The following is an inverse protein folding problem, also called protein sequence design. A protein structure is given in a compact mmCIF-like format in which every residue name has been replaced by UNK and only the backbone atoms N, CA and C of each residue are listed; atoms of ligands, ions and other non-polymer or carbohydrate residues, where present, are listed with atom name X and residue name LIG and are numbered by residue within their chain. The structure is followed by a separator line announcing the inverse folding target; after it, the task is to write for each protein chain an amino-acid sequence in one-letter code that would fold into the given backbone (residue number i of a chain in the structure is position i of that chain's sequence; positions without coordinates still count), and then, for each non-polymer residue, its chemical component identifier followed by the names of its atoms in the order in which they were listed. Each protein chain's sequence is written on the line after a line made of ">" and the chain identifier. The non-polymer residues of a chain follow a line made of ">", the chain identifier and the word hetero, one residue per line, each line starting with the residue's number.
data_IF_165601583112
#
_entry.id   IF_165601583112
#
_cell.length_a   1.000
_cell.length_b   1.000
_cell.length_c   1.000
_cell.angle_alpha   90.00
_cell.angle_beta   90.00
_cell.angle_gamma   90.00
#
_symmetry.space_group_name_H-M   'P 1'
#
loop_
_entity.id
_entity.type
_entity.pdbx_description
1 polymer ?
#
# COMPACT_ATOMS: atom_id res chain seq x y z
N UNK A 1 -22.87 -3.38 10.15
CA UNK A 1 -21.73 -2.89 10.06
C UNK A 1 -20.34 -3.18 9.10
N UNK A 2 -19.30 -2.47 9.40
CA UNK A 2 -17.94 -2.56 8.22
C UNK A 2 -17.30 -2.33 9.00
N UNK A 3 -16.23 -2.52 8.42
CA UNK A 3 -14.60 -2.95 8.90
C UNK A 3 -13.48 -2.21 7.57
N UNK A 4 -13.12 -1.05 8.01
CA UNK A 4 -12.20 -0.69 6.83
C UNK A 4 -10.67 -0.48 7.13
N UNK A 5 -9.62 -0.78 6.37
CA UNK A 5 -8.15 -0.84 7.19
C UNK A 5 -7.93 0.76 6.45
N UNK A 6 -8.11 1.46 7.55
CA UNK A 6 -7.88 3.34 7.74
C UNK A 6 -6.58 3.67 7.69
N UNK A 7 -5.73 2.71 7.84
CA UNK A 7 -4.30 2.88 7.60
C UNK A 7 -3.36 1.81 7.96
N UNK A 8 -1.92 1.89 8.18
CA UNK A 8 -1.03 1.36 8.53
C UNK A 8 0.35 1.71 8.61
N UNK A 9 0.99 1.19 9.45
CA UNK A 9 2.44 1.63 9.73
C UNK A 9 3.32 0.86 9.79
N UNK A 10 4.63 0.49 9.87
CA UNK A 10 5.63 -0.14 9.73
C UNK A 10 6.72 0.90 10.63
N UNK A 11 6.84 0.39 11.71
CA UNK A 11 7.77 0.94 13.15
C UNK A 11 9.10 0.08 13.41
N UNK A 12 10.29 0.60 13.64
CA UNK A 12 11.29 0.21 14.18
C UNK A 12 12.44 0.00 13.40
N UNK A 13 13.73 0.39 13.86
CA UNK A 13 15.34 0.17 13.40
C UNK A 13 16.12 -0.94 13.18
N UNK A 14 15.39 -1.66 14.27
CA UNK A 14 16.27 -3.50 13.88
C UNK A 14 15.66 -4.57 14.74
N UNK A 15 14.34 -4.12 14.67
CA UNK A 15 13.30 -5.47 14.53
C UNK A 15 11.72 -4.16 14.02
N UNK A 16 11.57 -5.04 13.09
CA UNK A 16 10.39 -4.28 12.35
C UNK A 16 8.85 -4.32 13.06
N UNK A 17 8.26 -4.06 13.54
CA UNK A 17 6.78 -4.05 14.39
C UNK A 17 6.18 -3.54 13.06
N UNK A 18 4.85 -4.04 12.87
CA UNK A 18 3.49 -3.56 11.76
C UNK A 18 2.39 -3.33 12.81
N UNK A 19 1.42 -2.29 12.05
CA UNK A 19 0.52 -1.98 12.93
C UNK A 19 -0.93 -1.64 12.04
N UNK A 20 -1.84 -1.87 11.78
CA UNK A 20 -3.55 -1.65 11.37
C UNK A 20 -3.56 -0.61 11.80
N UNK A 21 -4.39 0.41 11.73
CA UNK A 21 -5.84 1.10 12.22
C UNK A 21 -6.90 1.13 11.34
N UNK A 22 -8.12 0.82 12.10
CA UNK A 22 -9.41 0.39 11.44
C UNK A 22 -10.19 1.20 11.94
N UNK A 23 -11.34 1.45 10.76
CA UNK A 23 -12.61 2.37 10.74
C UNK A 23 -13.29 1.22 10.39
N UNK A 24 -14.49 1.39 11.94
CA UNK A 24 -15.88 0.79 11.97
C UNK A 24 -16.84 1.83 11.76
N UNK A 25 -17.83 1.49 11.39
CA UNK A 25 -18.82 2.11 10.42
C UNK A 25 -20.32 1.27 10.91
N UNK A 26 -20.97 1.67 11.67
CA UNK A 26 -22.36 1.29 11.86
C UNK A 26 -23.66 2.11 11.84
N UNK A 27 -24.62 1.85 10.02
CA UNK A 27 -25.23 2.78 9.97
C UNK A 27 -24.31 4.63 9.85
N UNK A 28 -24.77 5.02 10.69
CA UNK A 28 -24.09 7.27 10.95
C UNK A 28 -23.23 6.59 11.70
N UNK A 29 -22.72 5.96 12.90
CA UNK A 29 -21.82 5.64 13.70
C UNK A 29 -20.20 5.29 13.09
N UNK A 30 -19.49 6.35 13.57
CA UNK A 30 -18.55 5.75 13.34
C UNK A 30 -17.64 5.62 14.36
N UNK A 31 -16.44 4.61 14.31
CA UNK A 31 -15.30 4.52 15.30
C UNK A 31 -14.00 4.24 14.88
N UNK A 32 -12.96 5.22 15.24
CA UNK A 32 -11.53 4.71 14.90
C UNK A 32 -10.97 3.65 16.16
N UNK A 33 -10.10 2.57 15.42
CA UNK A 33 -9.65 2.14 16.16
C UNK A 33 -8.13 2.48 16.78
N UNK A 34 -7.95 2.50 17.71
CA UNK A 34 -6.63 2.66 17.67
C UNK A 34 -5.16 1.44 17.28
N UNK A 35 -4.08 2.10 16.92
CA UNK A 35 -3.09 1.37 16.36
C UNK A 35 -3.30 -0.43 16.89
N UNK A 36 -3.46 -1.07 16.18
CA UNK A 36 -3.50 -2.36 16.31
C UNK A 36 -1.79 -3.36 15.49
N UNK A 37 -1.25 -4.16 16.71
CA UNK A 37 0.37 -4.67 16.60
C UNK A 37 -0.54 -5.82 15.65
N UNK A 38 0.42 -6.20 14.71
CA UNK A 38 0.21 -7.27 13.60
C UNK A 38 1.22 -8.30 13.03
N UNK A 39 1.04 -9.15 13.15
CA UNK A 39 1.76 -9.91 12.45
C UNK A 39 2.69 -9.54 11.33
N UNK A 40 4.05 -9.28 10.65
CA UNK A 40 4.41 -9.19 8.99
C UNK A 40 3.46 -9.94 8.12
N UNK A 41 2.97 -11.36 8.46
CA UNK A 41 1.91 -11.43 7.27
C UNK A 41 0.91 -11.58 7.22
N UNK A 42 0.09 -10.58 8.42
CA UNK A 42 -0.85 -10.18 8.57
C UNK A 42 -1.19 -8.74 7.63
N UNK A 43 0.11 -8.15 7.87
CA UNK A 43 0.64 -6.78 7.49
C UNK A 43 0.31 -7.07 5.79
N UNK A 44 1.39 -8.05 5.42
CA UNK A 44 1.42 -8.44 3.85
C UNK A 44 0.22 -8.41 2.69
N UNK A 45 -0.39 -9.83 4.02
CA UNK A 45 -1.81 -9.93 3.91
C UNK A 45 -2.67 -8.75 3.00
N UNK A 46 -3.13 -7.67 4.25
CA UNK A 46 -3.57 -6.85 4.19
C UNK A 46 -3.49 -5.40 3.11
N UNK A 47 -2.13 -5.24 2.82
CA UNK A 47 -1.57 -4.06 2.51
C UNK A 47 -2.29 -3.36 1.30
N UNK A 48 -2.86 -4.55 0.13
CA UNK A 48 -3.49 -4.06 -1.17
C UNK A 48 -4.69 -3.49 -0.40
N UNK A 49 -4.84 -4.15 0.05
CA UNK A 49 -6.35 -3.24 0.47
C UNK A 49 -6.40 -2.02 1.39
N UNK A 50 -5.72 -1.33 1.82
CA UNK A 50 -5.85 -0.08 2.45
C UNK A 50 -6.91 0.71 1.77
N UNK A 51 -7.54 1.05 2.49
CA UNK A 51 -8.36 2.01 2.44
C UNK A 51 -10.17 1.79 2.22
N UNK A 52 -9.61 0.12 2.41
CA UNK A 52 -10.54 -0.64 1.66
C UNK A 52 -11.59 -1.52 3.38
N UNK A 53 -12.63 -1.22 2.89
CA UNK A 53 -13.68 -2.72 3.86
C UNK A 53 -13.22 -4.00 3.34
N UNK A 54 -12.33 -4.81 4.77
CA UNK A 54 -12.29 -6.08 4.82
C UNK A 54 -13.41 -6.77 5.33
N UNK A 55 -14.32 -6.30 5.90
CA UNK A 55 -15.39 -7.14 6.14
C UNK A 55 -16.78 -5.92 6.27
N UNK A 56 -17.83 -6.65 5.98
CA UNK A 56 -18.85 -5.76 5.53
C UNK A 56 -20.05 -6.99 6.07
N UNK A 57 -21.05 -6.02 7.26
CA UNK A 57 -22.52 -6.98 7.18
C UNK A 57 -23.51 -6.22 6.97
N UNK A 58 -24.36 -7.14 6.02
CA UNK A 58 -25.70 -6.25 5.99
C UNK A 58 -26.82 -7.28 6.14
N UNK A 59 -28.59 -6.74 5.56
CA UNK A 59 -29.16 -8.11 5.95
C UNK A 59 -29.09 -9.14 5.13
N UNK A 60 -27.98 -8.96 4.26
CA UNK A 60 -27.80 -10.14 3.27
C UNK A 60 -26.97 -11.26 3.70
N UNK A 61 -26.12 -10.83 5.02
CA UNK A 61 -25.13 -11.28 5.66
C UNK A 61 -23.81 -10.92 5.52
N UNK A 62 -22.50 -11.84 5.92
CA UNK A 62 -21.27 -11.07 6.23
C UNK A 62 -20.80 -10.97 4.57
N UNK A 63 -19.64 -10.09 4.31
CA UNK A 63 -19.13 -10.18 3.70
C UNK A 63 -17.97 -9.95 3.69
N UNK A 64 -16.58 -10.89 3.81
CA UNK A 64 -14.99 -10.97 4.05
C UNK A 64 -14.13 -10.76 3.06
N UNK A 65 -14.58 -10.61 1.64
CA UNK A 65 -13.95 -10.04 0.23
C UNK A 65 -13.71 -8.67 0.76
N UNK A 66 -12.60 -8.04 0.33
CA UNK A 66 -12.22 -6.38 0.56
C UNK A 66 -12.62 -5.96 -0.86
N UNK A 67 -13.41 -4.83 -0.67
CA UNK A 67 -14.18 -4.10 -1.54
C UNK A 67 -13.75 -3.10 -0.92
N UNK A 68 -14.27 -1.52 -2.04
CA UNK A 68 -14.49 -0.24 -1.68
C UNK A 68 -15.67 0.45 -0.52
N UNK A 69 -15.44 0.75 0.33
CA UNK A 69 -16.05 1.04 1.43
C UNK A 69 -17.73 2.14 1.17
N UNK A 70 -18.73 0.67 1.32
CA UNK A 70 -20.16 1.31 1.03
C UNK A 70 -20.33 1.30 -0.06
N UNK A 71 -19.57 -0.15 -0.90
CA UNK A 71 -20.24 -0.28 -2.27
C UNK A 71 -21.55 -1.73 -1.25
N UNK A 72 -21.31 -2.24 -0.28
CA UNK A 72 -21.78 -2.94 -0.05
C UNK A 72 -22.92 -2.53 0.28
N UNK A 73 -23.44 -1.02 0.34
CA UNK A 73 -24.68 -0.25 0.93
C UNK A 73 -26.04 0.14 -0.16
N UNK A 74 -25.05 0.05 -1.45
CA UNK A 74 -25.78 0.70 -3.48
C UNK A 74 -26.88 -0.39 -3.12
N UNK A 75 -27.68 0.19 -3.60
CA UNK A 75 -28.87 -0.42 -4.02
C UNK A 75 -29.58 -0.74 -3.04
N UNK A 76 -29.71 -0.81 -1.34
CA UNK A 76 -30.62 -0.64 -0.25
C UNK A 76 -30.94 0.67 -0.19
N UNK A 77 -32.91 1.10 -0.22
CA UNK A 77 -33.43 1.88 0.11
C UNK A 77 -33.42 2.62 1.45
N UNK A 78 -32.91 1.75 2.31
CA UNK A 78 -32.38 2.81 3.69
C UNK A 78 -31.17 3.46 3.27
N UNK A 79 -29.69 3.19 2.82
CA UNK A 79 -28.92 4.26 2.16
C UNK A 79 -29.45 5.22 1.62
N UNK A 80 -29.90 5.40 0.52
CA UNK A 80 -29.80 5.89 -0.45
C UNK A 80 -30.71 5.74 -1.68
N UNK A 81 -30.80 6.30 -3.08
CA UNK A 81 -31.56 6.02 -4.31
C UNK A 81 -30.80 5.99 -5.25
N UNK A 82 -31.58 5.48 -6.31
CA UNK A 82 -30.77 5.33 -7.95
C UNK A 82 -31.58 6.69 -8.59
N UNK A 83 -30.58 8.16 -8.86
CA UNK A 83 -31.08 9.18 -9.36
C UNK A 83 -30.83 8.81 -11.12
N UNK A 84 -31.41 9.26 -11.66
CA UNK A 84 -31.09 9.27 -13.38
C UNK A 84 -30.83 10.60 -13.72
N UNK A 85 -29.29 10.86 -13.93
CA UNK A 85 -28.64 12.11 -14.78
C UNK A 85 -28.25 11.55 -16.34
N UNK A 86 -28.63 12.55 -17.29
CA UNK A 86 -28.55 12.26 -18.27
C UNK A 86 -28.21 10.87 -19.23
N UNK A 87 -29.65 10.12 -18.75
CA UNK A 87 -29.33 8.77 -19.71
C UNK A 87 -29.07 7.88 -18.76
N UNK A 88 -28.10 7.73 -17.86
CA UNK A 88 -27.59 6.96 -17.02
C UNK A 88 -28.01 7.17 -15.03
N UNK A 89 -27.96 5.84 -14.50
CA UNK A 89 -28.96 5.44 -13.29
C UNK A 89 -27.65 5.91 -12.22
N UNK A 90 -27.38 6.67 -11.14
CA UNK A 90 -26.17 6.69 -10.51
C UNK A 90 -27.11 6.59 -9.00
N UNK A 91 -26.30 5.87 -8.25
CA UNK A 91 -26.62 5.68 -6.46
C UNK A 91 -26.35 7.30 -5.92
N UNK A 92 -27.10 7.37 -5.47
CA UNK A 92 -26.95 8.62 -4.31
C UNK A 92 -27.14 7.84 -2.71
N UNK A 93 -26.33 8.58 -2.21
CA UNK A 93 -26.41 8.49 -0.57
C UNK A 93 -27.24 9.63 -0.21
N UNK A 94 -27.97 8.77 0.99
CA UNK A 94 -29.04 10.21 2.12
C UNK A 94 -27.86 10.75 2.59
N UNK A 95 -27.91 12.20 2.63
CA UNK A 95 -27.30 13.40 3.64
C UNK A 95 -26.85 12.61 4.76
N UNK A 96 -27.50 11.87 5.66
CA UNK A 96 -26.86 11.34 6.79
C UNK A 96 -25.99 10.57 6.34
N UNK A 97 -25.62 9.90 5.44
CA UNK A 97 -24.36 8.88 5.01
C UNK A 97 -23.51 9.30 3.94
N UNK A 98 -23.59 10.90 3.99
CA UNK A 98 -22.70 11.96 2.98
C UNK A 98 -20.90 11.40 3.08
N UNK A 99 -20.71 10.78 4.39
CA UNK A 99 -19.36 10.40 5.02
C UNK A 99 -19.02 9.04 4.24
N UNK A 100 -19.73 8.10 3.45
CA UNK A 100 -19.47 7.18 2.58
C UNK A 100 -19.63 7.68 1.53
N UNK A 101 -20.18 8.74 0.74
CA UNK A 101 -19.54 9.20 -0.84
C UNK A 101 -18.06 9.82 -0.33
N UNK A 102 -17.67 10.45 1.15
CA UNK A 102 -16.83 10.96 0.91
C UNK A 102 -15.42 9.73 0.98
N UNK A 103 -16.07 8.66 1.43
CA UNK A 103 -14.91 7.58 1.74
C UNK A 103 -14.46 6.85 0.27
N UNK A 104 -15.76 7.43 -0.71
CA UNK A 104 -15.79 6.64 -2.07
C UNK A 104 -14.90 7.58 -3.22
N UNK A 105 -15.02 8.93 -2.70
CA UNK A 105 -13.92 9.95 -3.56
C UNK A 105 -15.38 10.48 -4.37
N UNK A 106 -16.74 10.53 -3.75
CA UNK A 106 -17.97 10.95 -4.88
C UNK A 106 -17.96 12.08 -4.65
N UNK A 107 -17.22 13.16 -3.60
CA UNK A 107 -17.24 14.34 -3.15
C UNK A 107 -17.22 15.46 -4.34
N UNK A 108 -17.84 14.93 -5.62
CA UNK A 108 -18.03 15.81 -6.81
C UNK A 108 -19.04 15.45 -7.75
N UNK A 109 -19.77 14.48 -7.36
CA UNK A 109 -20.62 14.48 -8.72
C UNK A 109 -20.88 13.14 -9.81
N UNK A 110 -19.86 12.04 -9.44
CA UNK A 110 -19.63 10.58 -9.57
C UNK A 110 -20.34 9.69 -8.41
N UNK A 111 -21.49 9.75 -8.52
CA UNK A 111 -22.19 8.65 -7.98
C UNK A 111 -21.72 7.11 -8.43
N UNK A 112 -21.68 6.01 -8.41
CA UNK A 112 -21.93 4.82 -8.43
C UNK A 112 -22.81 4.17 -9.50
N UNK A 113 -22.75 4.28 -11.23
CA UNK A 113 -23.26 3.64 -12.01
C UNK A 113 -23.66 2.43 -12.12
N UNK A 114 -25.07 2.01 -12.85
CA UNK A 114 -25.24 0.85 -12.42
C UNK A 114 -24.49 -0.28 -13.23
N UNK A 115 -23.66 0.03 -14.28
CA UNK A 115 -22.42 -0.73 -14.70
C UNK A 115 -21.61 -0.88 -13.26
N UNK A 116 -21.46 -0.62 -12.85
CA UNK A 116 -20.11 -0.25 -12.08
C UNK A 116 -20.49 -1.47 -10.61
N UNK A 117 -21.78 -1.13 -10.56
CA UNK A 117 -22.63 -1.53 -9.41
C UNK A 117 -22.39 -3.19 -10.01
N UNK A 118 -23.14 -3.49 -11.01
CA UNK A 118 -23.03 -5.09 -11.59
C UNK A 118 -21.88 -5.54 -11.80
N UNK A 119 -20.70 -4.77 -11.79
CA UNK A 119 -19.09 -5.03 -11.98
C UNK A 119 -18.83 -5.91 -10.50
N UNK A 120 -18.91 -4.98 -9.46
CA UNK A 120 -18.85 -5.04 -8.30
C UNK A 120 -19.56 -6.30 -7.79
N UNK A 121 -20.63 -5.97 -7.92
CA UNK A 121 -21.83 -7.40 -7.82
C UNK A 121 -21.37 -9.09 -8.14
N UNK A 122 -20.39 -8.88 -9.47
CA UNK A 122 -19.86 -9.91 -10.09
C UNK A 122 -18.60 -10.63 -9.43
N UNK A 123 -18.11 -9.43 -8.74
CA UNK A 123 -16.67 -9.80 -8.11
C UNK A 123 -17.45 -9.85 -6.77
N UNK A 124 -17.98 -9.43 -6.14
CA UNK A 124 -18.86 -10.43 -5.02
C UNK A 124 -19.19 -11.57 -4.70
N UNK A 125 -19.80 -11.94 -6.12
CA UNK A 125 -20.22 -13.20 -6.18
C UNK A 125 -19.51 -14.11 -5.99
N UNK A 126 -18.07 -14.10 -7.05
CA UNK A 126 -17.33 -14.96 -6.92
C UNK A 126 -16.06 -14.90 -6.28
N UNK A 127 -16.44 -13.92 -4.82
CA UNK A 127 -15.44 -13.75 -3.61
C UNK A 127 -13.96 -12.80 -3.89
N UNK A 128 -13.95 -12.59 -5.01
CA UNK A 128 -12.90 -11.84 -5.39
C UNK A 128 -12.46 -10.56 -5.15
N UNK A 129 -11.72 -9.65 -4.43
CA UNK A 129 -11.29 -8.17 -4.21
C UNK A 129 -11.61 -7.48 -5.18
N UNK A 130 -12.71 -6.53 -5.50
CA UNK A 130 -12.85 -5.88 -5.66
C UNK A 130 -12.25 -4.01 -5.74
N UNK A 131 -11.37 -3.65 -6.65
CA UNK A 131 -10.25 -2.71 -6.49
C UNK A 131 -11.47 -1.37 -7.49
N UNK A 132 -12.13 -1.49 -7.66
CA UNK A 132 -13.06 -0.28 -8.65
C UNK A 132 -12.81 -0.93 -9.98
N UNK A 133 -13.43 -0.46 -11.06
CA UNK A 133 -13.63 -0.98 -12.29
C UNK A 133 -12.10 -0.88 -12.84
N UNK A 134 -11.71 1.00 -12.16
CA UNK A 134 -10.43 0.68 -12.86
C UNK A 134 -9.12 0.94 -11.69
N UNK A 135 -9.10 0.07 -10.83
CA UNK A 135 -8.63 -0.11 -9.97
C UNK A 135 -8.33 1.16 -9.28
N UNK A 136 -9.17 1.65 -8.78
CA UNK A 136 -9.24 3.51 -8.08
C UNK A 136 -8.84 3.74 -6.66
N UNK A 137 -9.67 1.90 -6.08
CA UNK A 137 -8.89 1.92 -4.05
C UNK A 137 -8.07 1.07 -4.50
N UNK A 138 -7.98 0.73 -3.00
CA UNK A 138 -6.77 -0.26 -2.55
C UNK A 138 -5.25 0.55 -2.36
N UNK A 139 -4.36 0.29 -1.91
CA UNK A 139 -3.01 0.94 -1.91
C UNK A 139 -2.42 1.37 -2.93
N UNK A 140 -2.88 1.02 -4.07
CA UNK A 140 -2.40 2.08 -5.46
C UNK A 140 -3.35 2.95 -5.88
N UNK A 141 -4.52 2.71 -5.61
CA UNK A 141 -5.88 3.23 -6.30
C UNK A 141 -5.71 5.26 -5.78
N UNK A 142 -5.88 5.69 -7.28
CA UNK A 142 -5.74 7.04 -6.99
C UNK A 142 -6.93 7.85 -6.29
N UNK A 143 -8.06 7.04 -5.79
CA UNK A 143 -9.07 7.72 -5.07
C UNK A 143 -8.70 7.61 -3.26
N UNK A 144 -7.69 6.22 -3.03
CA UNK A 144 -7.31 5.67 -1.57
C UNK A 144 -6.20 7.06 -1.59
N UNK A 145 -5.16 7.65 -2.47
CA UNK A 145 -3.92 8.63 -2.21
C UNK A 145 -4.78 9.90 -2.10
N UNK A 146 -5.81 9.81 -2.45
CA UNK A 146 -6.36 11.14 -2.27
C UNK A 146 -7.42 11.18 -0.91
N UNK A 147 -7.29 10.94 -0.09
CA UNK A 147 -8.42 10.52 0.75
C UNK A 147 -7.21 10.29 1.57
N UNK A 148 -6.50 8.95 1.99
CA UNK A 148 -5.36 8.58 2.81
C UNK A 148 -3.84 9.47 2.33
N UNK A 149 -3.43 10.84 2.73
CA UNK A 149 -2.41 11.50 2.07
C UNK A 149 -1.21 10.98 3.45
N UNK A 150 -1.67 10.71 4.54
CA UNK A 150 -0.86 10.53 5.33
C UNK A 150 -0.05 8.67 5.37
N UNK A 151 -1.35 8.08 4.71
CA UNK A 151 -0.84 6.70 4.61
C UNK A 151 0.12 6.72 3.18
N UNK A 152 -0.15 7.23 2.48
CA UNK A 152 0.41 7.05 1.30
C UNK A 152 2.11 7.60 1.17
N UNK A 153 1.89 8.82 2.00
CA UNK A 153 3.33 9.23 2.66
C UNK A 153 4.06 8.01 3.31
N UNK A 154 3.66 7.83 4.68
CA UNK A 154 4.49 6.56 5.19
C UNK A 154 4.62 5.57 4.23
N UNK A 155 3.79 5.25 3.24
CA UNK A 155 3.85 3.75 2.16
C UNK A 155 5.59 3.85 1.69
N UNK A 156 5.46 5.74 0.69
CA UNK A 156 6.21 6.13 -0.01
C UNK A 156 7.92 6.12 0.82
N UNK A 157 7.61 6.73 1.84
CA UNK A 157 9.05 6.93 2.82
C UNK A 157 9.19 5.56 2.95
N UNK A 158 8.49 4.47 3.17
CA UNK A 158 8.84 2.88 3.66
C UNK A 158 9.79 2.49 2.58
N UNK A 159 9.38 2.21 1.11
CA UNK A 159 9.61 2.16 -0.10
C UNK A 159 10.90 2.78 -0.41
N UNK A 160 11.38 3.84 -0.16
CA UNK A 160 12.22 5.00 -0.37
C UNK A 160 13.45 4.39 0.91
N UNK A 161 13.01 3.49 2.13
CA UNK A 161 14.11 3.46 3.08
C UNK A 161 14.75 1.94 2.68
N UNK A 162 13.33 0.81 2.40
CA UNK A 162 13.65 -0.51 1.53
C UNK A 162 15.13 -0.21 0.75
N UNK A 163 14.49 1.05 -0.48
CA UNK A 163 15.43 1.20 -1.43
C UNK A 163 16.91 1.75 -1.23
N UNK A 164 17.10 2.73 -0.08
CA UNK A 164 18.32 3.30 0.07
C UNK A 164 19.17 1.31 1.26
N UNK A 165 18.73 1.03 1.69
CA UNK A 165 19.44 -0.31 2.23
C UNK A 165 19.51 -1.06 1.50
N UNK A 166 18.74 -1.42 0.57
CA UNK A 166 19.24 -2.10 -0.99
C UNK A 166 20.50 -2.04 -1.65
N UNK A 167 20.37 -0.61 -1.74
CA UNK A 167 21.54 -0.05 -2.66
C UNK A 167 22.75 0.44 -1.45
N UNK A 168 22.91 0.29 -0.59
CA UNK A 168 23.55 -0.24 0.76
C UNK A 168 24.61 -1.45 0.67
N UNK A 169 23.03 -2.21 0.81
CA UNK A 169 24.09 -3.80 0.66
C UNK A 169 24.80 -4.21 -0.82
N UNK A 170 24.37 -3.47 -1.90
CA UNK A 170 24.77 -3.89 -3.30
C UNK A 170 26.26 -3.08 -3.37
N UNK A 171 26.23 -1.71 -2.35
CA UNK A 171 27.70 -0.63 -2.52
C UNK A 171 28.64 -1.84 -1.80
N UNK A 172 27.88 -2.39 -0.29
CA UNK A 172 28.73 -3.18 0.38
C UNK A 172 29.50 -4.90 0.21
N UNK A 173 28.51 -5.14 -0.76
CA UNK A 173 29.34 -6.18 -1.66
C UNK A 173 30.33 -6.26 -3.11
N UNK A 174 29.81 -5.16 -3.93
CA UNK A 174 30.69 -4.51 -4.39
C UNK A 174 31.74 -4.02 -4.17
N UNK A 175 32.26 -3.74 -3.05
CA UNK A 175 33.17 -3.13 -2.28
C UNK A 175 34.12 -4.02 -1.56
N UNK A 176 33.40 -5.67 -1.71
CA UNK A 176 34.04 -6.83 -1.21
C UNK A 176 34.40 -7.18 -2.26
N UNK A 177 34.01 -7.43 -3.24
CA UNK A 177 34.54 -7.68 -4.93
C UNK A 177 35.95 -7.51 -5.50
N UNK A 178 36.55 -6.45 -5.10
CA UNK A 178 37.54 -5.81 -5.29
C UNK A 178 38.89 -5.73 -4.55
N UNK A 179 39.01 -7.26 -4.11
CA UNK A 179 40.15 -7.21 -3.02
C UNK A 179 40.58 -8.18 -3.44
N UNK A 180 40.71 -9.13 -4.86
CA UNK A 180 42.04 -10.12 -5.23
C UNK A 180 42.03 -9.72 -6.67
N UNK A 181 42.87 -9.01 -7.30
CA UNK A 181 43.73 -9.13 -8.24
C UNK A 181 44.88 -7.75 -7.70
N UNK A 182 45.91 -7.96 -7.15
CA UNK A 182 47.02 -7.20 -6.37
C UNK A 182 48.03 -8.23 -7.13
N UNK A 183 48.29 -7.50 -8.75
CA UNK A 183 49.82 -7.58 -9.35
C UNK A 183 51.21 -7.52 -7.93
N UNK A 184 51.23 -8.43 -8.04
CA UNK A 184 52.52 -8.54 -7.43
C UNK A 184 53.62 -7.92 -8.06
N UNK A 185 53.87 -6.81 -7.69
CA UNK A 185 55.05 -6.20 -8.57
C UNK A 185 56.22 -6.85 -7.27
N UNK A 186 57.04 -7.70 -8.05
CA UNK A 186 58.13 -8.15 -7.29
C UNK A 186 59.14 -7.12 -7.10
N UNK A 187 59.66 -6.36 -6.46
CA UNK A 187 60.56 -5.36 -6.51
C UNK A 187 61.60 -6.33 -6.01
N UNK A 188 62.39 -6.56 -7.05
CA UNK A 188 63.87 -7.08 -7.27
C UNK A 188 64.87 -6.45 -6.80
N UNK A 189 65.45 -5.96 -5.32
CA UNK A 189 66.14 -5.61 -4.56
C UNK A 189 67.90 -6.40 -5.56
N UNK A 190 68.53 -5.36 -5.92
CA UNK A 190 69.78 -5.17 -6.18
C UNK A 190 70.47 -5.00 -5.52
N UNK A 191 71.46 -6.12 -4.54
CA UNK A 191 72.45 -5.87 -4.36
C UNK A 191 73.92 -5.88 -4.65
N UNK A 192 74.32 -4.71 -4.42
CA UNK A 192 76.31 -5.02 -4.66
C UNK A 192 76.51 -3.83 -5.95
N UNK A 193 77.33 -2.80 -5.34
CA UNK A 193 78.74 -2.67 -4.42
C UNK A 193 79.79 -1.47 -4.83
N UNK A 194 79.94 -0.91 -4.45
CA UNK A 194 81.03 0.37 -4.52
C UNK A 194 82.64 -0.12 -4.39
N UNK A 195 83.54 0.49 -5.16
CA UNK A 195 84.51 0.55 -5.17
C UNK A 195 85.60 -0.25 -5.63
N UNK A 196 86.46 0.05 -6.56
CA UNK A 196 87.95 -0.22 -6.32
C UNK A 196 88.72 -0.68 -7.67
N UNK A 197 89.37 0.43 -8.21
CA UNK A 197 90.58 0.64 -8.88
C UNK A 197 91.47 -0.27 -9.81
N UNK A 198 92.21 -0.03 -10.76
CA UNK A 198 93.56 -0.59 -11.46
C UNK A 198 93.80 -0.59 -12.99
N UNK A 199 94.56 0.72 -13.03
CA UNK A 199 95.40 0.48 -14.48
C UNK A 199 95.74 -1.02 -14.90
N UNK A 200 96.51 -1.06 -16.21
CA UNK A 200 97.14 -1.98 -16.50
C UNK A 200 97.04 -2.44 -18.28
N UNK A 201 98.00 -1.51 -18.98
CA UNK A 201 98.82 -1.68 -20.14
C UNK A 201 98.17 -2.69 -21.20
#
# INVERSE_FOLDING_TARGET
>A
YMIVLDDMREEGAFFTKYYHKYLITQGERQAQSDWVEVSESVFQKYEPFLGMALVSKTDQGVNNTAHPPGYDRVGNPQYGQWTNRGGSSFWEFYGQYAFMSSMLGWNRGYGMSRLDYDDYRTSRRNQRPYYGKNREYGSQGTVTQKQKPSAFARRKQAVARKKSSFSQKIKSRASQGRSSFGSSSRSRSGFGGRSGGGFGK
#
